data_IF_304881092217
#
_entry.id   IF_304881092217
#
_cell.length_a   1.000
_cell.length_b   1.000
_cell.length_c   1.000
_cell.angle_alpha   90.00
_cell.angle_beta   90.00
_cell.angle_gamma   90.00
#
_symmetry.space_group_name_H-M   'P 1'
#
loop_
_entity.id
_entity.type
_entity.pdbx_description
1 polymer ?
#
# COMPACT_ATOMS: atom_id res chain seq x y z
N UNK A 1 7.21 6.48 51.90
CA UNK A 1 8.14 5.87 50.82
C UNK A 1 8.50 6.77 50.06
N UNK A 2 10.29 6.70 50.90
CA UNK A 2 11.03 7.37 50.04
C UNK A 2 11.69 7.20 49.06
N UNK A 3 11.25 7.14 47.47
CA UNK A 3 11.85 6.64 46.56
C UNK A 3 13.89 6.98 46.00
N UNK A 4 14.73 6.13 46.67
CA UNK A 4 15.98 6.83 46.44
C UNK A 4 16.28 6.99 45.16
N UNK A 5 16.15 8.27 44.58
CA UNK A 5 17.08 8.27 43.17
C UNK A 5 18.65 8.33 42.90
N UNK A 6 18.78 7.01 42.70
CA UNK A 6 20.49 6.88 42.29
C UNK A 6 20.71 6.80 40.27
N UNK A 7 20.30 8.27 40.14
CA UNK A 7 20.35 8.51 38.75
C UNK A 7 21.92 9.31 38.52
N UNK A 8 23.10 8.64 38.27
CA UNK A 8 24.03 9.08 37.58
C UNK A 8 23.28 10.35 36.59
N UNK A 9 24.01 11.76 37.27
CA UNK A 9 23.73 12.96 36.35
C UNK A 9 23.68 12.50 34.92
N UNK A 10 24.54 11.71 33.94
CA UNK A 10 24.93 12.42 32.61
C UNK A 10 25.18 11.39 31.55
N UNK A 11 23.82 10.54 31.73
CA UNK A 11 23.72 9.27 30.51
C UNK A 11 22.50 10.27 29.93
N UNK A 12 23.05 10.00 28.58
CA UNK A 12 21.76 10.19 27.51
C UNK A 12 20.47 9.43 27.65
N UNK A 13 19.47 10.02 27.47
CA UNK A 13 18.14 9.32 27.37
C UNK A 13 17.92 9.00 25.87
N UNK A 14 17.61 7.61 25.99
CA UNK A 14 16.92 7.18 24.66
C UNK A 14 16.15 6.32 24.34
N UNK A 15 15.46 6.82 22.82
CA UNK A 15 14.24 6.06 23.02
C UNK A 15 14.23 4.47 22.73
N UNK A 16 13.74 3.56 22.46
CA UNK A 16 14.27 2.09 22.47
C UNK A 16 12.87 1.33 21.84
N UNK A 17 12.81 0.62 20.88
CA UNK A 17 11.82 -0.60 20.83
C UNK A 17 12.53 -1.93 20.63
N UNK A 18 11.75 -2.55 21.67
CA UNK A 18 12.18 -4.00 21.38
C UNK A 18 10.79 -4.91 21.26
N UNK A 19 10.94 -6.25 20.44
CA UNK A 19 9.95 -6.89 20.19
C UNK A 19 9.94 -8.03 21.49
N UNK A 20 8.47 -8.26 22.06
CA UNK A 20 8.48 -8.98 22.83
C UNK A 20 7.41 -9.86 23.36
N UNK A 21 8.13 -11.42 22.85
CA UNK A 21 7.61 -12.51 23.15
C UNK A 21 6.95 -13.16 24.23
N UNK A 22 5.68 -12.99 24.93
CA UNK A 22 4.97 -13.76 26.13
C UNK A 22 4.41 -15.22 25.47
N UNK A 23 5.37 -15.72 25.90
CA UNK A 23 5.51 -17.05 25.95
C UNK A 23 5.13 -17.85 24.36
N UNK A 24 5.44 -19.23 24.58
CA UNK A 24 5.85 -20.07 23.34
C UNK A 24 4.43 -20.47 22.66
N UNK A 25 3.67 -20.14 23.69
CA UNK A 25 2.56 -20.75 23.32
C UNK A 25 0.75 -20.25 22.94
N UNK A 26 0.88 -19.08 22.80
CA UNK A 26 0.18 -17.75 22.08
C UNK A 26 1.04 -17.34 20.76
N UNK A 27 0.84 -17.75 19.91
CA UNK A 27 0.72 -17.70 18.35
C UNK A 27 -0.24 -16.11 17.49
N UNK A 28 -0.63 -15.66 18.63
CA UNK A 28 -1.79 -14.83 17.91
C UNK A 28 -1.34 -13.25 18.81
N UNK A 29 -0.49 -13.29 19.79
CA UNK A 29 -0.88 -11.85 20.10
C UNK A 29 1.02 -11.79 20.02
N UNK A 30 1.51 -10.50 19.76
CA UNK A 30 3.12 -10.04 19.44
C UNK A 30 2.83 -8.94 20.21
N UNK A 31 3.82 -8.49 21.33
CA UNK A 31 3.78 -7.17 22.04
C UNK A 31 5.18 -6.69 21.10
N UNK A 32 5.23 -5.09 21.59
CA UNK A 32 6.28 -4.43 21.17
C UNK A 32 6.44 -3.38 22.49
N UNK A 33 7.65 -3.49 22.70
CA UNK A 33 8.51 -2.79 24.15
C UNK A 33 8.44 -1.09 23.95
N UNK A 34 7.88 -0.27 23.83
CA UNK A 34 8.47 0.74 23.51
C UNK A 34 8.87 1.39 25.03
N UNK A 35 9.84 2.43 24.71
CA UNK A 35 10.32 3.12 26.25
C UNK A 35 11.31 4.07 25.92
N UNK A 36 12.06 4.60 27.16
CA UNK A 36 13.18 5.47 27.11
C UNK A 36 14.18 4.93 28.29
N UNK A 37 15.46 4.88 27.73
CA UNK A 37 16.24 4.24 28.94
C UNK A 37 17.57 5.55 29.30
N UNK A 38 18.55 5.39 30.03
CA UNK A 38 19.08 6.40 30.57
C UNK A 38 20.66 5.16 30.38
N UNK A 39 21.66 5.92 29.22
CA UNK A 39 22.56 4.57 28.78
C UNK A 39 21.80 3.33 28.15
N UNK A 40 22.82 2.17 28.46
CA UNK A 40 22.95 1.22 27.30
C UNK A 40 21.34 -0.13 28.58
N UNK A 41 20.99 0.34 29.89
CA UNK A 41 20.52 -0.70 30.58
C UNK A 41 19.51 -0.52 31.32
N UNK A 42 19.52 0.91 31.88
CA UNK A 42 18.67 1.90 33.11
C UNK A 42 17.35 1.80 31.93
N UNK A 43 16.80 1.26 32.49
CA UNK A 43 14.82 1.75 31.77
C UNK A 43 14.37 2.56 32.41
N UNK A 44 14.12 3.97 32.11
CA UNK A 44 13.54 5.02 32.80
C UNK A 44 11.98 4.28 33.26
N UNK A 45 11.47 4.46 31.61
CA UNK A 45 9.81 4.43 31.39
C UNK A 45 9.60 3.40 30.09
N UNK A 46 8.61 2.34 30.11
CA UNK A 46 8.84 1.74 28.97
C UNK A 46 6.75 0.89 29.00
N UNK A 47 6.73 0.73 27.85
CA UNK A 47 4.64 0.25 27.73
C UNK A 47 4.97 -0.80 26.97
N UNK A 48 4.04 -1.76 27.31
CA UNK A 48 3.59 -2.84 26.09
C UNK A 48 2.94 -2.36 25.23
N UNK A 49 2.84 -2.39 24.09
CA UNK A 49 1.77 -2.12 23.33
C UNK A 49 1.40 -3.53 21.96
N UNK A 50 0.23 -3.57 21.73
CA UNK A 50 0.31 -5.45 21.07
C UNK A 50 0.32 -4.34 20.03
N UNK A 51 0.92 -5.59 18.92
CA UNK A 51 1.84 -5.18 17.07
C UNK A 51 0.45 -4.76 16.57
N UNK A 52 -0.76 -5.24 16.50
CA UNK A 52 -2.23 -5.60 15.80
C UNK A 52 -2.57 -3.55 16.23
N UNK A 53 -2.51 -2.87 17.32
CA UNK A 53 -2.77 -1.97 17.15
C UNK A 53 -1.70 -0.99 16.86
N UNK A 54 -0.89 -1.16 16.58
CA UNK A 54 0.64 -0.36 16.41
C UNK A 54 0.39 -0.38 14.72
N UNK A 55 -0.06 -1.53 13.97
CA UNK A 55 0.06 -1.62 12.64
C UNK A 55 -1.83 -1.04 12.31
N UNK A 56 -2.60 -1.21 13.12
CA UNK A 56 -3.92 -0.46 12.67
C UNK A 56 -3.80 0.76 12.20
N UNK A 57 -2.69 1.83 13.78
CA UNK A 57 -2.38 3.18 13.65
C UNK A 57 -1.50 3.73 13.04
N UNK A 58 -0.68 2.72 12.17
CA UNK A 58 -0.08 2.71 11.28
C UNK A 58 -0.85 3.10 9.85
N UNK A 59 -1.56 2.11 9.86
CA UNK A 59 -2.32 1.92 8.65
C UNK A 59 -3.12 2.73 7.91
N UNK A 60 -3.83 2.96 9.69
CA UNK A 60 -4.83 4.30 9.54
C UNK A 60 -4.26 5.57 8.80
N UNK A 61 -3.37 6.18 8.83
CA UNK A 61 -2.34 7.69 8.20
C UNK A 61 -1.37 6.85 7.10
N UNK A 62 -1.92 5.55 6.47
CA UNK A 62 -1.40 5.88 5.06
C UNK A 62 -2.24 5.53 3.85
N UNK A 63 -1.70 6.44 3.21
CA UNK A 63 -2.98 6.48 1.68
C UNK A 63 -2.43 5.73 0.59
N UNK A 64 -3.09 5.03 0.23
CA UNK A 64 -2.22 4.56 -1.21
C UNK A 64 -2.90 5.34 -2.25
N UNK A 65 -1.71 5.51 -3.22
CA UNK A 65 -1.66 6.38 -4.14
C UNK A 65 -1.53 5.63 -5.49
N UNK A 66 -2.24 5.09 -6.41
CA UNK A 66 -1.70 4.68 -7.30
C UNK A 66 -2.16 5.45 -8.91
N UNK A 67 -1.23 5.29 -9.28
CA UNK A 67 -0.16 6.51 -10.68
C UNK A 67 -0.33 5.78 -11.82
N UNK A 68 -0.61 6.02 -13.10
CA UNK A 68 -0.25 5.42 -14.19
C UNK A 68 1.06 6.24 -14.84
N UNK A 69 2.13 5.62 -15.07
CA UNK A 69 3.65 6.19 -15.91
C UNK A 69 2.87 6.39 -17.41
N UNK A 70 3.96 7.34 -18.27
CA UNK A 70 4.22 7.41 -19.63
C UNK A 70 4.30 5.89 -20.21
N UNK A 71 4.70 5.35 -19.37
CA UNK A 71 5.37 3.97 -19.94
C UNK A 71 4.79 2.83 -19.66
N UNK A 72 3.02 3.51 -19.34
CA UNK A 72 2.20 2.37 -19.23
C UNK A 72 2.02 1.37 -18.05
N UNK A 73 2.24 2.10 -17.35
CA UNK A 73 2.55 0.73 -15.83
C UNK A 73 1.83 1.82 -14.90
N UNK A 74 1.14 0.81 -13.81
CA UNK A 74 0.22 1.44 -12.76
C UNK A 74 1.50 1.59 -11.81
N UNK A 75 1.66 2.52 -11.10
CA UNK A 75 2.78 2.50 -10.00
C UNK A 75 2.27 3.03 -8.67
N UNK A 76 2.04 2.02 -7.28
CA UNK A 76 1.20 2.49 -6.06
C UNK A 76 2.70 2.77 -5.32
N UNK A 77 2.17 3.66 -4.63
CA UNK A 77 2.52 4.64 -3.58
C UNK A 77 1.94 4.62 -2.13
N UNK A 78 2.69 3.97 -1.14
CA UNK A 78 1.84 4.73 0.34
C UNK A 78 2.54 6.30 0.25
N UNK A 79 1.71 6.77 0.87
CA UNK A 79 1.75 8.26 1.56
C UNK A 79 1.62 8.18 2.80
N UNK A 80 2.42 9.06 3.71
CA UNK A 80 2.20 9.28 5.09
C UNK A 80 1.17 10.60 5.40
N UNK A 81 0.30 10.07 6.48
CA UNK A 81 -0.37 11.47 6.75
C UNK A 81 -0.10 13.23 6.51
N UNK A 82 1.47 13.03 5.61
CA UNK A 82 1.74 14.50 5.62
C UNK A 82 2.04 14.62 3.62
N UNK A 83 1.14 13.31 3.03
CA UNK A 83 1.59 12.94 1.77
C UNK A 83 3.09 13.11 1.35
N UNK A 84 3.85 12.95 1.99
CA UNK A 84 5.25 12.28 1.81
C UNK A 84 5.30 10.86 1.42
N UNK A 85 5.31 10.12 0.01
CA UNK A 85 6.00 9.52 -0.29
C UNK A 85 6.98 8.08 0.46
N UNK A 86 6.32 7.04 1.05
CA UNK A 86 7.14 6.55 2.30
C UNK A 86 8.40 5.52 1.06
N UNK A 87 9.59 5.42 1.92
CA UNK A 87 10.33 5.47 0.96
C UNK A 87 10.50 3.79 0.46
N UNK A 88 9.66 2.74 0.61
CA UNK A 88 9.26 1.69 0.40
C UNK A 88 8.01 1.16 1.13
N UNK A 89 6.87 0.02 -0.03
CA UNK A 89 7.33 -0.36 -1.46
C UNK A 89 6.46 0.21 -2.43
N UNK A 90 7.08 0.50 -3.42
CA UNK A 90 6.61 1.14 -4.95
C UNK A 90 5.90 -0.35 -5.73
N UNK A 91 4.78 -0.68 -5.37
CA UNK A 91 4.34 -1.87 -6.65
C UNK A 91 4.03 -1.08 -7.74
N UNK A 92 4.84 -2.37 -8.72
CA UNK A 92 4.45 -1.74 -10.17
C UNK A 92 4.20 -2.79 -11.01
N UNK A 93 3.02 -3.20 -11.67
CA UNK A 93 2.05 -3.69 -12.78
C UNK A 93 1.89 -2.89 -14.05
N UNK A 94 1.80 -3.67 -14.68
CA UNK A 94 1.51 -3.55 -15.90
C UNK A 94 -0.42 -3.95 -15.87
N UNK A 95 -1.29 -3.33 -16.96
CA UNK A 95 -2.23 -3.39 -17.56
C UNK A 95 -2.51 -5.04 -17.57
N UNK A 96 -1.41 -5.43 -18.44
CA UNK A 96 -1.43 -7.08 -18.75
C UNK A 96 -1.73 -8.15 -17.30
N UNK A 97 -0.43 -7.26 -16.90
CA UNK A 97 -0.15 -8.20 -15.54
C UNK A 97 -1.66 -8.08 -14.55
N UNK A 98 -1.94 -7.11 -14.41
CA UNK A 98 -3.18 -6.75 -13.62
C UNK A 98 -4.37 -7.57 -14.03
N UNK A 99 -4.61 -7.77 -15.00
CA UNK A 99 -5.28 -8.45 -15.99
C UNK A 99 -5.73 -9.90 -15.89
N UNK A 100 -4.12 -10.41 -16.26
CA UNK A 100 -3.81 -11.70 -16.18
C UNK A 100 -4.53 -12.31 -14.50
N UNK A 101 -3.51 -11.11 -13.80
CA UNK A 101 -3.85 -11.95 -11.92
C UNK A 101 -5.56 -11.89 -12.07
N UNK A 102 -6.39 -10.92 -12.11
CA UNK A 102 -7.57 -10.98 -11.95
C UNK A 102 -8.68 -12.25 -12.58
N UNK A 103 -7.89 -12.38 -13.95
CA UNK A 103 -8.51 -13.61 -14.35
C UNK A 103 -7.79 -15.01 -13.94
N UNK A 104 -6.77 -15.11 -12.84
CA UNK A 104 -6.53 -16.04 -12.78
C UNK A 104 -7.86 -16.95 -11.97
N UNK A 105 -7.76 -17.99 -12.32
CA UNK A 105 -8.75 -19.22 -11.72
C UNK A 105 -8.49 -19.14 -9.96
N UNK A 106 -7.43 -18.86 -9.54
CA UNK A 106 -7.93 -19.13 -7.92
C UNK A 106 -8.63 -17.62 -7.19
N UNK A 107 -8.61 -16.72 -8.39
CA UNK A 107 -9.50 -15.45 -8.40
C UNK A 107 -10.79 -15.00 -8.90
N UNK A 108 -11.21 -16.10 -9.41
CA UNK A 108 -12.41 -16.07 -10.41
C UNK A 108 -13.41 -16.83 -9.29
N UNK A 109 -14.41 -16.05 -8.70
CA UNK A 109 -15.43 -15.90 -8.21
C UNK A 109 -16.92 -16.58 -9.16
N UNK A 110 -17.60 -17.92 -8.91
CA UNK A 110 -18.57 -18.28 -10.18
C UNK A 110 -19.83 -17.08 -9.75
N UNK A 111 -20.38 -16.24 -10.36
CA UNK A 111 -21.57 -15.81 -9.80
C UNK A 111 -22.91 -15.83 -10.85
N UNK A 112 -23.72 -16.26 -10.48
CA UNK A 112 -25.09 -16.34 -11.02
C UNK A 112 -25.68 -15.17 -11.65
N UNK A 113 -25.24 -15.25 -13.14
CA UNK A 113 -25.79 -14.15 -13.97
C UNK A 113 -26.92 -13.99 -14.42
N UNK A 114 -28.12 -12.83 -14.23
CA UNK A 114 -29.25 -12.98 -14.62
C UNK A 114 -29.13 -12.51 -15.73
N UNK A 115 -30.17 -13.18 -16.74
CA UNK A 115 -29.71 -12.96 -18.70
C UNK A 115 -30.13 -11.36 -18.62
N UNK A 116 -31.03 -9.79 -17.51
CA UNK A 116 -30.44 -8.72 -18.15
C UNK A 116 -28.64 -8.22 -17.75
N UNK A 117 -28.14 -8.91 -16.71
CA UNK A 117 -26.56 -8.96 -16.60
C UNK A 117 -25.95 -8.71 -17.83
N UNK A 118 -26.27 -9.98 -18.44
CA UNK A 118 -26.11 -10.81 -19.37
C UNK A 118 -25.80 -9.63 -20.77
N UNK A 119 -27.43 -8.89 -20.79
CA UNK A 119 -27.36 -7.58 -21.82
C UNK A 119 -27.03 -6.54 -21.55
N UNK A 120 -26.78 -6.20 -20.45
CA UNK A 120 -25.88 -5.16 -19.80
C UNK A 120 -24.18 -5.73 -20.49
N UNK A 121 -23.68 -6.42 -19.65
CA UNK A 121 -22.25 -6.90 -20.28
C UNK A 121 -22.14 -6.71 -22.06
N UNK A 122 -23.37 -7.27 -22.71
CA UNK A 122 -23.16 -7.08 -23.98
C UNK A 122 -23.15 -5.44 -24.52
N UNK A 123 -24.00 -4.95 -23.83
CA UNK A 123 -23.79 -3.26 -24.46
C UNK A 123 -23.06 -2.53 -24.24
N UNK A 124 -22.78 -2.81 -23.28
CA UNK A 124 -20.74 -2.20 -22.58
C UNK A 124 -20.06 -2.77 -23.16
N UNK A 125 -19.99 -4.12 -23.85
CA UNK A 125 -18.70 -4.20 -24.93
C UNK A 125 -18.81 -3.57 -26.08
N UNK A 126 -20.10 -3.26 -26.75
CA UNK A 126 -20.57 -2.93 -28.32
C UNK A 126 -19.82 -1.65 -27.93
N UNK A 127 -20.47 -0.63 -26.82
CA UNK A 127 -19.58 0.85 -26.52
C UNK A 127 -17.68 0.83 -26.54
N UNK A 128 -17.05 -0.13 -26.04
CA UNK A 128 -16.20 -0.16 -25.86
C UNK A 128 -15.45 -0.53 -26.68
N UNK A 129 -15.90 -1.53 -27.98
CA UNK A 129 -15.52 -1.42 -29.15
C UNK A 129 -15.75 -0.16 -29.99
N UNK A 130 -16.73 0.50 -29.95
CA UNK A 130 -16.92 1.57 -30.69
C UNK A 130 -15.98 2.57 -30.35
N UNK A 131 -15.41 2.92 -28.64
CA UNK A 131 -14.70 3.81 -28.11
C UNK A 131 -13.38 3.54 -29.06
N UNK A 132 -12.75 2.11 -28.77
CA UNK A 132 -11.39 1.81 -29.39
C UNK A 132 -11.33 2.09 -30.84
N UNK A 133 -12.47 1.70 -31.63
CA UNK A 133 -12.53 2.28 -33.12
C UNK A 133 -12.33 3.80 -33.40
N UNK A 134 -13.20 4.33 -32.46
CA UNK A 134 -12.58 5.80 -32.45
C UNK A 134 -11.77 6.85 -32.42
N UNK A 135 -11.13 5.91 -31.45
CA UNK A 135 -9.52 5.81 -31.18
C UNK A 135 -8.79 5.82 -32.52
N UNK A 136 -8.47 4.91 -32.67
CA UNK A 136 -7.89 3.99 -33.75
C UNK A 136 -8.07 4.90 -35.41
N UNK A 137 -9.59 5.46 -35.48
CA UNK A 137 -9.65 6.62 -36.04
C UNK A 137 -8.82 7.82 -36.46
N UNK A 138 -8.88 8.49 -34.69
CA UNK A 138 -8.41 9.90 -34.29
C UNK A 138 -7.05 9.39 -34.70
N UNK A 139 -6.45 8.54 -34.14
CA UNK A 139 -4.53 8.32 -34.14
C UNK A 139 -4.55 8.17 -35.74
N UNK A 140 -5.38 7.71 -36.47
CA UNK A 140 -5.03 7.62 -38.19
C UNK A 140 -5.35 9.29 -38.86
N UNK A 141 -6.13 9.98 -38.04
CA UNK A 141 -5.93 11.46 -38.45
C UNK A 141 -5.16 12.05 -38.11
N UNK A 142 -4.46 11.80 -36.88
CA UNK A 142 -3.67 12.73 -36.10
C UNK A 142 -2.12 12.19 -37.18
N UNK A 143 -1.94 11.70 -38.11
CA UNK A 143 -0.69 11.64 -38.75
C UNK A 143 -0.62 12.84 -39.96
N UNK A 144 -0.50 13.72 -40.19
CA UNK A 144 -0.10 14.65 -40.86
C UNK A 144 1.27 14.44 -41.73
N UNK A 145 0.71 13.95 -42.82
CA UNK A 145 1.78 13.55 -44.41
C UNK A 145 2.68 14.71 -44.42
N UNK A 146 3.82 14.71 -43.42
CA UNK A 146 5.23 15.67 -43.95
C UNK A 146 5.30 14.52 -45.41
N UNK A 147 4.42 14.95 -46.88
CA UNK A 147 5.36 14.86 -47.66
C UNK A 147 4.58 16.29 -48.81
N UNK A 148 5.88 16.98 -49.06
CA UNK A 148 5.28 17.71 -49.88
C UNK A 148 5.35 19.25 -50.00
N UNK A 149 6.64 20.09 -50.03
CA UNK A 149 7.23 21.44 -50.12
C UNK A 149 8.21 21.57 -49.55
N UNK A 150 9.70 21.94 -49.97
CA UNK A 150 10.09 22.44 -51.57
C UNK A 150 11.22 21.99 -51.59
#
# INVERSE_FOLDING_TARGET
MVFAMTSSPNSPIEAFVVPVSLAPHSVREQFVRVGYRAGQHDVIASVDVPIHLLEREIASHLEMVTRFNLSGQFVSHLLDSVGSPLPTPRSTASIEQLVSEAVCSENLKLEEVTPNDLRGLLMSLEVAIDQVRAALIAISVSNPTTAGAS
#
